data_IF_890289873764
#
_entry.id   IF_890289873764
#
_cell.length_a   1.000
_cell.length_b   1.000
_cell.length_c   1.000
_cell.angle_alpha   90.00
_cell.angle_beta   90.00
_cell.angle_gamma   90.00
#
_symmetry.space_group_name_H-M   'P 1'
#
loop_
_entity.id
_entity.type
_entity.pdbx_description
1 polymer ?
#
# COMPACT_ATOMS: atom_id res chain seq x y z
N UNK A 1 -13.46 12.99 -17.34
CA UNK A 1 -13.37 12.45 -16.24
C UNK A 1 -11.66 11.84 -15.98
N UNK A 2 -10.86 12.71 -15.80
CA UNK A 2 -9.19 12.36 -15.82
C UNK A 2 -8.91 11.61 -14.58
N UNK A 3 -8.56 10.55 -14.84
CA UNK A 3 -8.32 9.39 -13.49
C UNK A 3 -6.70 9.01 -13.93
N UNK A 4 -6.14 10.14 -13.23
CA UNK A 4 -4.82 10.01 -13.00
C UNK A 4 -4.44 8.17 -11.89
N UNK A 5 -3.91 7.37 -12.80
CA UNK A 5 -3.43 5.90 -12.20
C UNK A 5 -2.43 6.48 -11.35
N UNK A 6 -2.23 5.94 -10.01
CA UNK A 6 -1.33 6.13 -9.22
C UNK A 6 -0.70 5.11 -9.89
N UNK A 7 0.62 4.95 -10.05
CA UNK A 7 1.05 3.76 -10.11
C UNK A 7 1.84 3.10 -9.29
N UNK A 8 1.47 1.73 -8.67
CA UNK A 8 1.38 1.27 -7.54
C UNK A 8 2.56 0.93 -7.50
N UNK A 9 3.47 0.16 -8.54
CA UNK A 9 4.91 -0.20 -8.36
C UNK A 9 5.82 0.79 -8.38
N UNK A 10 5.64 2.43 -8.04
CA UNK A 10 6.43 3.22 -7.87
C UNK A 10 6.25 3.37 -6.08
N UNK A 11 5.31 2.88 -5.35
CA UNK A 11 5.69 3.24 -3.81
C UNK A 11 7.02 1.78 -3.49
N UNK A 12 7.45 3.06 -2.39
CA UNK A 12 8.10 1.98 -1.64
C UNK A 12 7.71 0.41 -0.73
N UNK A 13 8.23 -0.84 -0.67
CA UNK A 13 7.34 -1.68 -0.18
C UNK A 13 7.34 -1.17 1.49
N UNK A 14 5.85 -1.96 2.34
CA UNK A 14 5.86 -1.78 3.50
C UNK A 14 6.83 -1.98 4.32
N UNK A 15 6.44 -1.90 5.47
CA UNK A 15 7.73 -2.35 6.25
C UNK A 15 7.41 -4.04 6.24
N UNK A 16 6.41 -4.68 6.92
CA UNK A 16 5.66 -5.90 6.37
C UNK A 16 6.62 -6.57 5.55
N UNK A 17 6.16 -5.87 3.90
CA UNK A 17 7.04 -6.56 3.17
C UNK A 17 8.49 -6.86 3.02
N UNK A 18 8.69 -5.23 3.34
CA UNK A 18 10.08 -5.73 3.52
C UNK A 18 10.76 -6.89 4.71
N UNK A 19 9.96 -6.69 6.17
CA UNK A 19 10.62 -7.73 6.84
C UNK A 19 10.45 -9.64 6.10
N UNK A 20 9.73 -9.59 5.67
CA UNK A 20 8.96 -10.66 4.95
C UNK A 20 10.44 -11.02 3.88
N UNK A 21 10.49 -10.10 3.03
CA UNK A 21 11.77 -10.58 2.26
C UNK A 21 12.76 -10.58 2.90
N UNK A 22 13.55 -10.40 4.01
CA UNK A 22 14.10 -10.47 4.88
C UNK A 22 14.56 -11.69 5.50
N UNK A 23 13.34 -12.53 5.78
CA UNK A 23 13.27 -13.62 6.39
C UNK A 23 13.60 -14.58 5.04
N UNK A 24 12.88 -14.66 4.01
CA UNK A 24 13.31 -14.94 2.98
C UNK A 24 14.53 -15.04 2.34
N UNK A 25 15.12 -14.19 2.65
CA UNK A 25 16.63 -14.05 2.22
C UNK A 25 17.42 -14.65 3.06
N UNK A 26 17.23 -14.64 4.79
CA UNK A 26 18.13 -15.02 5.52
C UNK A 26 18.02 -16.72 5.61
N UNK A 27 16.76 -17.04 5.21
CA UNK A 27 16.55 -18.62 5.09
C UNK A 27 17.21 -19.11 4.01
N UNK A 28 16.93 -18.28 2.46
CA UNK A 28 17.75 -18.89 1.21
C UNK A 28 19.59 -18.58 1.49
N UNK A 29 19.96 -18.31 2.71
CA UNK A 29 21.47 -18.29 2.83
C UNK A 29 21.64 -18.97 3.68
N UNK A 30 20.92 -19.58 4.44
CA UNK A 30 20.98 -20.44 5.58
C UNK A 30 21.26 -21.78 4.87
N UNK A 31 19.88 -22.10 3.68
CA UNK A 31 20.12 -23.31 2.77
C UNK A 31 21.32 -23.10 2.40
N UNK A 32 21.93 -22.54 1.31
CA UNK A 32 22.96 -22.03 0.91
C UNK A 32 24.11 -22.56 1.48
N UNK A 33 24.36 -22.72 2.80
CA UNK A 33 25.33 -23.10 3.44
C UNK A 33 25.19 -24.43 4.30
N UNK A 34 24.03 -24.92 3.91
CA UNK A 34 23.75 -26.43 4.10
C UNK A 34 22.93 -26.44 5.77
N UNK A 35 22.39 -25.37 6.32
CA UNK A 35 21.91 -25.44 7.34
C UNK A 35 20.34 -25.80 7.42
N UNK A 36 19.82 -26.73 7.94
CA UNK A 36 18.72 -27.22 7.94
C UNK A 36 17.48 -26.10 8.62
N UNK A 37 16.32 -25.05 8.44
CA UNK A 37 15.81 -24.27 8.71
C UNK A 37 14.28 -24.71 8.58
N UNK A 38 13.03 -24.64 9.37
CA UNK A 38 11.59 -25.01 8.83
C UNK A 38 11.70 -23.46 7.94
N UNK A 39 10.93 -23.52 7.07
CA UNK A 39 10.51 -22.31 5.71
C UNK A 39 9.31 -21.64 6.38
N UNK A 40 8.20 -22.35 7.12
CA UNK A 40 7.37 -21.64 7.49
C UNK A 40 7.44 -20.64 8.62
N UNK A 41 9.06 -20.87 8.89
CA UNK A 41 9.22 -19.84 10.71
C UNK A 41 9.51 -18.85 9.63
N UNK A 42 10.41 -18.58 8.26
CA UNK A 42 11.11 -17.56 7.64
C UNK A 42 10.11 -17.53 6.17
N UNK A 43 9.13 -16.55 6.44
CA UNK A 43 8.43 -15.58 5.77
C UNK A 43 8.13 -16.89 4.37
N UNK A 44 7.73 -17.96 4.29
CA UNK A 44 7.26 -19.09 3.79
C UNK A 44 6.32 -19.76 4.08
N UNK A 45 5.48 -20.12 3.25
CA UNK A 45 4.20 -20.81 3.46
C UNK A 45 3.56 -22.37 2.65
N UNK A 46 3.63 -23.31 3.68
CA UNK A 46 3.42 -24.46 2.74
C UNK A 46 2.40 -24.82 2.31
N UNK A 47 2.33 -25.03 0.93
CA UNK A 47 0.62 -25.37 0.01
C UNK A 47 1.00 -27.04 -0.61
N UNK A 48 -0.16 -27.16 -1.32
CA UNK A 48 -0.06 -28.62 -1.73
C UNK A 48 0.81 -28.80 -2.99
N UNK A 49 1.26 -27.62 -3.70
CA UNK A 49 2.08 -27.38 -4.57
C UNK A 49 3.38 -27.30 -4.07
N UNK A 50 4.04 -26.71 -2.88
CA UNK A 50 5.15 -26.73 -2.28
C UNK A 50 5.60 -25.47 -1.22
N UNK A 51 6.40 -24.60 -1.04
CA UNK A 51 6.78 -22.93 -0.26
C UNK A 51 6.51 -22.55 -1.67
N UNK A 52 5.40 -21.30 -0.99
CA UNK A 52 5.04 -20.01 -1.97
C UNK A 52 5.80 -18.99 -0.63
N UNK A 53 6.44 -18.09 -1.12
CA UNK A 53 6.26 -16.48 -0.55
C UNK A 53 5.77 -16.20 0.11
N UNK A 54 5.66 -15.84 1.42
CA UNK A 54 4.64 -15.06 2.57
C UNK A 54 5.12 -13.24 1.25
N UNK A 55 4.65 -12.90 0.53
CA UNK A 55 4.96 -10.94 0.45
C UNK A 55 4.52 -10.03 0.96
N UNK A 56 3.86 -10.11 2.29
CA UNK A 56 3.47 -9.35 3.12
C UNK A 56 2.32 -10.04 4.34
N UNK A 57 2.29 -9.90 5.67
CA UNK A 57 1.31 -9.88 6.70
C UNK A 57 0.57 -8.56 6.89
N UNK A 58 0.84 -7.58 6.07
CA UNK A 58 -0.89 -6.61 6.26
C UNK A 58 -0.99 -5.98 4.66
N UNK A 59 -1.94 -5.34 4.88
CA UNK A 59 -2.40 -4.72 3.69
C UNK A 59 -1.17 -4.37 2.55
N UNK A 60 -1.41 -4.05 1.22
CA UNK A 60 -0.19 -3.59 0.67
C UNK A 60 -0.45 -2.05 1.08
N UNK A 61 -1.51 -1.38 1.41
CA UNK A 61 -1.77 -0.09 1.76
C UNK A 61 -2.73 0.25 2.47
N UNK A 62 -2.57 1.03 3.83
CA UNK A 62 -3.66 1.33 4.59
C UNK A 62 -5.09 1.34 3.96
N UNK A 63 -6.34 1.09 4.59
CA UNK A 63 -7.39 1.20 3.69
C UNK A 63 -7.99 2.46 3.04
N UNK A 64 -7.47 3.67 4.20
CA UNK A 64 -8.17 4.69 3.71
C UNK A 64 -7.27 5.31 2.56
N UNK A 65 -6.17 4.65 2.01
CA UNK A 65 -5.98 5.27 0.63
C UNK A 65 -6.21 4.06 -0.62
N UNK A 66 -6.58 2.89 -0.21
CA UNK A 66 -7.03 2.08 -1.15
C UNK A 66 -8.72 2.67 -1.66
N UNK A 67 -9.25 2.95 -0.55
CA UNK A 67 -10.59 4.04 -0.53
C UNK A 67 -10.66 5.15 -1.08
N UNK A 68 -9.30 5.69 -1.41
CA UNK A 68 -9.25 6.93 -2.09
C UNK A 68 -10.09 7.43 -3.06
N UNK A 69 -11.32 8.08 -3.13
CA UNK A 69 -11.92 8.77 -3.91
C UNK A 69 -11.24 10.53 -4.24
N UNK A 70 -10.26 10.57 -5.69
CA UNK A 70 -10.07 11.97 -5.68
C UNK A 70 -11.26 12.74 -6.47
N UNK A 71 -11.68 13.50 -6.21
CA UNK A 71 -12.37 14.75 -6.47
C UNK A 71 -11.75 15.48 -7.59
N UNK A 72 -12.33 15.92 -8.50
CA UNK A 72 -12.55 17.20 -10.06
C UNK A 72 -12.75 18.56 -9.17
N UNK A 73 -12.88 18.42 -7.91
CA UNK A 73 -13.99 19.92 -8.06
C UNK A 73 -12.84 20.86 -8.29
N UNK A 74 -13.34 21.93 -9.08
CA UNK A 74 -12.30 22.94 -9.56
C UNK A 74 -12.87 24.35 -8.83
N UNK A 75 -13.66 24.50 -8.03
CA UNK A 75 -13.63 25.45 -7.01
C UNK A 75 -14.40 25.11 -5.78
N UNK A 76 -13.95 25.18 -4.61
CA UNK A 76 -14.43 24.84 -2.99
C UNK A 76 -15.29 23.17 -3.20
N UNK A 77 -14.74 22.67 -2.20
CA UNK A 77 -15.37 20.71 -1.97
C UNK A 77 -16.53 21.36 -0.98
N UNK A 78 -17.68 21.27 -1.66
CA UNK A 78 -18.78 21.89 -1.20
C UNK A 78 -19.74 20.29 -0.97
N UNK A 79 -21.18 19.91 -1.01
CA UNK A 79 -21.66 18.68 -0.81
C UNK A 79 -21.93 18.00 -1.77
N UNK A 80 -21.51 18.13 -3.05
CA UNK A 80 -21.23 17.70 -4.73
C UNK A 80 -19.90 17.02 -4.27
N UNK A 81 -19.12 17.14 -3.64
CA UNK A 81 -17.71 16.54 -3.72
C UNK A 81 -17.85 15.23 -3.39
N UNK A 82 -16.99 14.29 -4.65
CA UNK A 82 -16.91 13.27 -4.22
C UNK A 82 -16.35 12.83 -2.67
N UNK A 83 -15.53 13.50 -2.49
CA UNK A 83 -14.98 13.01 -1.43
C UNK A 83 -15.62 13.60 -0.23
N UNK A 84 -16.45 14.35 0.12
CA UNK A 84 -17.43 14.64 0.84
C UNK A 84 -18.49 13.78 0.99
N UNK A 85 -18.71 13.08 -0.05
CA UNK A 85 -19.75 12.25 0.37
C UNK A 85 -19.84 10.64 0.65
N UNK A 86 -18.74 10.99 0.86
CA UNK A 86 -18.09 9.57 1.77
C UNK A 86 -17.22 9.40 2.34
N UNK A 87 -17.59 11.13 3.17
CA UNK A 87 -16.78 11.29 4.52
C UNK A 87 -15.17 11.58 4.40
N UNK A 88 -14.39 11.77 3.45
CA UNK A 88 -13.42 12.15 3.46
C UNK A 88 -13.03 13.72 3.35
N UNK A 89 -12.16 13.99 3.84
CA UNK A 89 -11.34 15.73 3.81
C UNK A 89 -10.59 15.33 2.49
N UNK A 90 -10.99 16.77 1.42
CA UNK A 90 -10.49 16.64 0.42
C UNK A 90 -8.45 17.04 0.76
N UNK A 91 -8.10 16.59 -0.36
CA UNK A 91 -6.31 16.54 0.17
C UNK A 91 -5.93 17.75 -1.27
N UNK A 92 -4.57 18.10 -0.85
CA UNK A 92 -3.90 18.67 -2.24
C UNK A 92 -3.83 17.77 -3.43
N UNK A 93 -3.95 15.99 -3.63
CA UNK A 93 -3.86 15.53 -4.51
C UNK A 93 -5.42 14.87 -5.47
N UNK A 94 -6.90 15.60 -5.16
CA UNK A 94 -7.54 15.85 -5.45
C UNK A 94 -7.54 16.91 -6.40
N UNK A 95 -6.96 17.00 -7.50
CA UNK A 95 -7.27 17.96 -8.66
C UNK A 95 -7.23 19.26 -8.38
N UNK A 96 -5.84 19.88 -7.99
CA UNK A 96 -5.16 20.92 -7.67
C UNK A 96 -6.32 21.82 -7.44
N UNK A 97 -6.27 22.52 -6.18
CA UNK A 97 -6.79 23.46 -5.70
C UNK A 97 -5.81 23.86 -4.46
N UNK A 98 -4.40 24.39 -4.77
CA UNK A 98 -4.08 24.91 -3.68
C UNK A 98 -4.79 26.41 -3.79
N UNK A 99 -5.71 26.55 -2.59
CA UNK A 99 -6.02 27.93 -1.97
C UNK A 99 -7.10 27.84 -0.86
N UNK A 100 -6.70 27.84 0.86
CA UNK A 100 -7.11 28.20 1.61
C UNK A 100 -6.88 27.36 2.79
N UNK A 101 -5.34 26.73 3.26
CA UNK A 101 -5.33 26.23 4.37
C UNK A 101 -4.89 27.54 5.12
N UNK A 102 -4.79 29.04 4.55
CA UNK A 102 -5.03 30.23 5.38
C UNK A 102 -6.59 30.81 5.04
N UNK A 103 -7.29 30.65 6.20
CA UNK A 103 -8.52 31.57 6.22
C UNK A 103 -8.70 30.88 7.88
N UNK A 104 -7.86 31.21 8.82
CA UNK A 104 -8.87 31.23 10.50
C UNK A 104 -9.13 30.00 11.06
#
# INVERSE_FOLDING_TARGET
>A
RSNRRVNLSCLPPTTAAACQHLYRVYYQVQVWLGNELNPEDWGWVLKDDGLEPIQTILPPAPERLLNTVFCNCKKGCNYNCSCKKVGLFCSIVCSSFLDNYLTY
#
